data_IF_708384685104
#
_entry.id   IF_708384685104
#
_cell.length_a   1.000
_cell.length_b   1.000
_cell.length_c   1.000
_cell.angle_alpha   90.00
_cell.angle_beta   90.00
_cell.angle_gamma   90.00
#
_symmetry.space_group_name_H-M   'P 1'
#
loop_
_entity.id
_entity.type
_entity.pdbx_description
1 polymer ?
#
# COMPACT_ATOMS: atom_id res chain seq x y z
N UNK A 1 17.18 -16.33 -17.78
CA UNK A 1 16.02 -16.70 -17.73
C UNK A 1 15.13 -15.22 -17.19
N UNK A 2 13.66 -15.06 -17.30
CA UNK A 2 13.05 -14.13 -16.81
C UNK A 2 12.46 -14.79 -15.86
N UNK A 3 12.11 -13.58 -14.69
CA UNK A 3 11.50 -13.91 -13.61
C UNK A 3 10.20 -13.75 -14.25
N UNK A 4 9.19 -14.79 -13.60
CA UNK A 4 8.13 -15.09 -14.10
C UNK A 4 7.22 -13.97 -13.73
N UNK A 5 6.58 -13.16 -13.69
CA UNK A 5 5.73 -12.34 -13.43
C UNK A 5 4.75 -12.86 -12.14
N UNK A 6 4.63 -12.57 -11.48
CA UNK A 6 3.73 -12.89 -10.21
C UNK A 6 2.34 -11.72 -9.98
N UNK A 7 1.15 -12.70 -10.48
CA UNK A 7 0.24 -12.17 -10.52
C UNK A 7 0.07 -10.75 -9.13
N UNK A 8 0.52 -9.79 -9.18
CA UNK A 8 -0.03 -8.27 -8.35
C UNK A 8 -1.54 -8.57 -7.51
N UNK A 9 -2.01 -8.93 -8.29
CA UNK A 9 -3.78 -9.18 -8.39
C UNK A 9 -4.08 -10.39 -8.74
N UNK A 10 -4.87 -11.30 -7.73
CA UNK A 10 -5.45 -12.78 -7.72
C UNK A 10 -6.88 -13.01 -7.50
N UNK A 11 -7.40 -11.48 -7.55
CA UNK A 11 -9.16 -11.16 -7.13
C UNK A 11 -9.58 -12.47 -6.39
N UNK A 12 -10.95 -13.13 -6.61
CA UNK A 12 -11.39 -13.82 -5.77
C UNK A 12 -10.62 -15.45 -5.57
N UNK A 13 -9.54 -15.89 -6.09
CA UNK A 13 -8.84 -16.62 -6.35
C UNK A 13 -8.11 -17.35 -4.75
N UNK A 14 -8.10 -16.40 -3.73
CA UNK A 14 -7.32 -16.81 -2.66
C UNK A 14 -8.04 -15.35 -1.64
N UNK A 15 -8.30 -16.11 -0.13
CA UNK A 15 -8.44 -14.93 0.25
C UNK A 15 -7.09 -14.57 1.23
N UNK A 16 -6.18 -14.77 1.00
CA UNK A 16 -4.78 -13.96 1.77
C UNK A 16 -3.75 -13.32 0.61
N UNK A 17 -3.73 -12.44 0.89
CA UNK A 17 -2.62 -12.06 0.17
C UNK A 17 -1.30 -13.03 -0.06
N UNK A 18 -0.81 -12.35 -1.13
CA UNK A 18 0.62 -13.17 -1.55
C UNK A 18 1.44 -12.78 -0.83
N UNK A 19 3.06 -13.18 -0.73
CA UNK A 19 4.06 -12.66 -0.29
C UNK A 19 4.02 -11.36 -1.10
N UNK A 20 3.84 -11.17 -2.27
CA UNK A 20 4.78 -9.77 -3.07
C UNK A 20 3.58 -9.14 -2.99
N UNK A 21 2.12 -9.21 -2.72
CA UNK A 21 1.02 -8.38 -2.38
C UNK A 21 1.62 -7.50 -1.18
N UNK A 22 1.78 -8.51 -0.52
CA UNK A 22 2.20 -8.08 1.05
C UNK A 22 3.43 -7.00 1.04
N UNK A 23 4.23 -7.46 0.70
CA UNK A 23 5.56 -5.88 -0.05
C UNK A 23 5.49 -5.13 -0.70
N UNK A 24 4.17 -4.95 -1.42
CA UNK A 24 3.61 -4.23 -2.21
C UNK A 24 2.58 -2.97 -1.68
N UNK A 25 2.02 -3.63 -0.33
CA UNK A 25 1.39 -2.84 0.73
C UNK A 25 2.19 -2.59 1.27
N UNK A 26 3.68 -2.47 1.90
CA UNK A 26 4.82 -2.00 2.71
C UNK A 26 5.31 -0.89 2.34
N UNK A 27 5.51 -1.29 1.21
CA UNK A 27 6.35 -0.16 -0.03
C UNK A 27 4.93 0.87 0.15
N UNK A 28 3.62 1.06 -0.44
CA UNK A 28 3.31 1.82 -0.16
C UNK A 28 2.15 2.53 1.21
N UNK A 29 2.39 1.59 2.15
CA UNK A 29 1.94 1.86 3.58
C UNK A 29 2.79 2.21 4.88
N UNK A 30 4.14 2.29 4.24
CA UNK A 30 5.45 2.02 5.21
C UNK A 30 5.36 1.43 6.57
N UNK A 31 3.53 1.25 7.03
CA UNK A 31 3.64 0.69 8.65
C UNK A 31 2.27 0.56 8.50
N UNK A 32 1.75 0.25 9.84
CA UNK A 32 0.15 0.57 9.85
C UNK A 32 -0.45 1.44 9.77
N UNK A 33 -1.57 1.91 8.43
CA UNK A 33 -1.82 2.82 8.09
C UNK A 33 -2.47 3.86 8.92
N UNK A 34 -3.16 3.31 9.60
CA UNK A 34 -3.72 4.33 11.38
C UNK A 34 -2.86 4.86 12.21
N UNK A 35 -1.73 3.93 11.95
CA UNK A 35 -0.95 4.58 13.24
C UNK A 35 0.32 4.44 13.37
N UNK A 36 1.27 4.33 12.66
CA UNK A 36 2.57 4.41 12.11
C UNK A 36 3.60 3.05 12.68
N UNK A 37 2.94 2.09 13.71
CA UNK A 37 3.68 1.23 13.93
C UNK A 37 4.30 -0.02 12.72
N UNK A 38 5.06 0.04 12.92
CA UNK A 38 5.69 -1.32 11.89
C UNK A 38 5.84 -2.47 12.60
N UNK A 39 5.50 -3.26 13.83
CA UNK A 39 5.92 -4.37 13.88
C UNK A 39 3.95 -4.65 14.48
N UNK A 40 4.37 -6.46 14.12
CA UNK A 40 2.84 -7.02 14.14
C UNK A 40 1.65 -6.57 13.18
N UNK A 41 2.23 -6.47 11.81
CA UNK A 41 1.32 -6.09 10.35
C UNK A 41 0.83 -7.28 10.20
N UNK A 42 -0.58 -7.21 9.54
CA UNK A 42 -1.66 -7.90 8.69
C UNK A 42 -2.38 -7.05 7.92
N UNK A 43 -2.18 -7.61 6.99
CA UNK A 43 -2.65 -7.38 5.45
C UNK A 43 -4.41 -7.28 5.67
N UNK A 44 -5.07 -6.42 5.48
CA UNK A 44 -6.74 -6.17 5.75
C UNK A 44 -7.11 -5.93 4.47
N UNK A 45 -8.07 -6.15 4.54
CA UNK A 45 -9.25 -5.95 2.84
C UNK A 45 -9.89 -4.82 3.22
N UNK A 46 -10.33 -3.83 2.42
CA UNK A 46 -11.05 -2.82 2.49
C UNK A 46 -12.26 -3.16 2.35
N UNK A 47 -12.53 -3.68 1.49
CA UNK A 47 -14.04 -4.22 1.38
C UNK A 47 -13.42 -5.64 1.89
N UNK A 48 -14.59 -6.03 2.25
CA UNK A 48 -13.94 -7.48 3.26
C UNK A 48 -14.35 -8.31 2.89
N UNK A 49 -13.67 -10.01 2.71
CA UNK A 49 -13.73 -10.89 1.71
C UNK A 49 -14.72 -11.24 2.21
N UNK A 50 -15.38 -11.92 3.14
CA UNK A 50 -16.39 -12.09 3.85
C UNK A 50 -17.73 -11.41 3.53
N UNK A 51 -17.32 -10.15 4.40
CA UNK A 51 -18.91 -9.46 4.11
C UNK A 51 -19.04 -8.88 2.68
N UNK A 52 -18.07 -8.47 2.14
CA UNK A 52 -18.19 -7.73 0.89
C UNK A 52 -18.15 -7.82 -0.41
N UNK A 53 -17.69 -9.23 -0.04
CA UNK A 53 -17.07 -10.39 -1.64
C UNK A 53 -16.18 -9.58 -2.00
N UNK A 54 -15.04 -8.70 -1.48
CA UNK A 54 -13.91 -7.81 -1.86
C UNK A 54 -12.97 -9.13 -2.25
N UNK A 55 -12.07 -8.35 -3.44
CA UNK A 55 -10.81 -8.88 -3.79
C UNK A 55 -9.66 -9.12 -3.20
N UNK A 56 -8.71 -9.85 -3.08
CA UNK A 56 -7.44 -9.74 -2.75
C UNK A 56 -6.35 -8.91 -3.63
N UNK A 57 -6.43 -8.00 -4.09
CA UNK A 57 -5.84 -6.87 -4.63
C UNK A 57 -4.90 -5.75 -3.88
N UNK A 58 -4.06 -5.21 -4.45
CA UNK A 58 -3.09 -4.39 -3.87
C UNK A 58 -4.04 -2.70 -3.73
N UNK A 59 -4.94 -2.52 -4.50
CA UNK A 59 -5.84 -1.52 -4.33
C UNK A 59 -7.09 -1.83 -3.41
N UNK A 60 -7.26 -2.93 -3.00
CA UNK A 60 -8.20 -3.55 -2.05
C UNK A 60 -7.58 -4.20 -0.51
N UNK A 61 -6.04 -3.70 -0.23
CA UNK A 61 -5.30 -4.31 0.20
C UNK A 61 -4.82 -2.70 1.64
N UNK A 62 -4.53 -3.15 2.85
CA UNK A 62 -4.16 -1.91 3.56
C UNK A 62 -2.87 -3.07 4.99
N UNK A 63 -2.15 -2.21 4.80
CA UNK A 63 -1.57 -2.69 6.79
C UNK A 63 -2.04 -2.24 7.74
N UNK A 64 -2.32 -2.97 8.76
CA UNK A 64 -2.57 -2.57 9.71
C UNK A 64 -2.02 -3.22 10.82
N UNK A 65 -2.09 -2.51 12.23
CA UNK A 65 -1.09 -3.58 13.57
C UNK A 65 -2.58 -4.36 14.22
N UNK A 66 -2.06 -5.11 14.68
CA UNK A 66 -2.71 -6.41 15.50
C UNK A 66 -3.46 -5.74 16.10
N UNK A 67 -3.98 -4.54 16.90
CA UNK A 67 -4.70 -3.50 17.86
C UNK A 67 -5.55 -2.77 16.77
N UNK A 68 -4.95 -2.25 15.93
CA UNK A 68 -5.71 -1.34 14.64
C UNK A 68 -6.83 -2.25 13.87
N UNK A 69 -6.35 -3.64 13.52
CA UNK A 69 -6.90 -4.71 12.74
C UNK A 69 -8.42 -5.09 13.53
N UNK A 70 -8.06 -5.45 14.63
CA UNK A 70 -9.21 -5.67 15.73
C UNK A 70 -9.97 -4.76 15.52
N UNK A 71 -9.50 -3.26 16.01
CA UNK A 71 -10.97 -2.37 16.52
C UNK A 71 -11.38 -1.74 15.06
N UNK A 72 -10.67 -2.18 13.71
CA UNK A 72 -11.55 -2.08 12.63
C UNK A 72 -12.83 -3.14 12.31
N UNK A 73 -12.21 -4.31 12.74
CA UNK A 73 -13.30 -5.34 12.57
C UNK A 73 -14.28 -4.86 13.90
N UNK A 74 -14.15 -4.50 14.97
CA UNK A 74 -14.98 -4.54 15.96
C UNK A 74 -16.12 -3.29 15.56
N UNK A 75 -15.62 -2.28 15.50
CA UNK A 75 -16.68 -1.20 15.40
C UNK A 75 -16.95 -1.04 13.84
N UNK A 76 -16.67 -1.80 12.55
CA UNK A 76 -16.78 -1.33 11.67
C UNK A 76 -16.37 -0.20 10.93
N UNK A 77 -15.07 0.10 11.11
CA UNK A 77 -14.53 1.14 10.44
C UNK A 77 -14.22 0.94 8.82
N UNK A 78 -14.56 1.96 8.17
CA UNK A 78 -14.19 1.85 6.60
C UNK A 78 -13.37 2.03 6.28
N UNK A 79 -12.55 1.86 4.85
CA UNK A 79 -11.33 2.01 5.14
C UNK A 79 -11.10 2.15 2.92
N UNK A 80 -11.33 3.40 3.00
CA UNK A 80 -10.84 3.95 1.29
C UNK A 80 -9.58 4.16 1.04
N UNK A 81 -9.21 3.70 0.16
CA UNK A 81 -8.01 4.10 -0.90
C UNK A 81 -8.04 4.25 -2.26
N UNK A 82 -7.50 5.52 -2.25
CA UNK A 82 -7.45 5.98 -3.35
C UNK A 82 -6.59 5.89 -5.01
N UNK A 83 -7.59 5.15 -5.49
CA UNK A 83 -6.78 4.72 -6.35
C UNK A 83 -5.46 4.99 -7.29
N UNK A 84 -5.43 6.53 -7.14
CA UNK A 84 -4.65 7.34 -8.23
C UNK A 84 -3.58 7.77 -7.15
N UNK A 85 -3.65 8.82 -6.08
CA UNK A 85 -2.76 8.96 -4.99
C UNK A 85 -2.61 8.22 -3.75
N UNK A 86 -2.90 6.79 -3.96
CA UNK A 86 -2.60 5.85 -2.64
C UNK A 86 -3.18 6.77 -1.54
N UNK A 87 -3.88 7.34 -1.28
CA UNK A 87 -4.05 8.02 0.28
C UNK A 87 -4.88 7.13 0.46
N UNK A 88 -4.74 6.85 2.25
CA UNK A 88 -5.39 5.93 2.76
C UNK A 88 -6.65 6.52 3.75
N UNK A 89 -7.59 6.52 4.01
CA UNK A 89 -8.65 7.38 4.68
C UNK A 89 -9.52 6.13 5.63
N UNK A 90 -9.43 6.62 6.68
CA UNK A 90 -10.43 5.77 7.52
C UNK A 90 -11.79 6.86 7.71
N UNK A 91 -12.77 5.78 7.78
CA UNK A 91 -14.30 6.40 7.81
C UNK A 91 -14.83 6.06 9.20
N UNK A 92 -14.84 6.64 10.42
CA UNK A 92 -15.72 5.81 11.48
C UNK A 92 -17.35 5.67 11.51
N UNK A 93 -17.58 4.38 12.12
CA UNK A 93 -19.43 4.26 12.25
C UNK A 93 -20.12 5.73 13.18
N UNK A 94 -20.98 5.62 12.66
CA UNK A 94 -21.53 6.54 12.99
C UNK A 94 -21.70 6.74 14.47
N UNK A 95 -21.53 5.74 15.15
CA UNK A 95 -21.66 5.90 17.21
C UNK A 95 -20.50 6.58 17.45
N UNK A 96 -19.41 6.61 16.94
CA UNK A 96 -17.90 7.07 16.99
C UNK A 96 -17.88 8.28 16.78
N UNK A 97 -18.57 8.79 15.34
CA UNK A 97 -18.47 10.38 14.99
C UNK A 97 -19.55 10.53 14.36
N UNK A 98 -20.97 10.58 14.13
CA UNK A 98 -22.22 11.12 13.79
C UNK A 98 -21.73 11.39 12.08
N UNK A 99 -21.12 12.17 12.17
CA UNK A 99 -20.83 12.79 10.70
C UNK A 99 -19.95 11.99 9.56
N UNK A 100 -19.31 11.14 10.42
CA UNK A 100 -18.57 9.81 9.81
C UNK A 100 -17.43 10.45 9.02
N UNK A 101 -16.94 11.53 9.01
CA UNK A 101 -15.73 12.95 8.99
C UNK A 101 -14.51 11.68 8.94
N UNK A 102 -14.17 11.78 7.46
CA UNK A 102 -12.65 10.91 7.12
C UNK A 102 -12.05 11.06 7.70
N UNK A 103 -11.03 10.31 8.49
CA UNK A 103 -9.37 10.68 9.07
C UNK A 103 -8.50 9.94 8.27
N UNK A 104 -7.27 10.92 7.67
CA UNK A 104 -6.46 10.53 6.64
C UNK A 104 -5.90 9.58 7.78
N UNK A 105 -4.76 8.50 6.93
CA UNK A 105 -3.68 7.69 7.68
C UNK A 105 -2.54 8.45 7.50
N UNK A 106 -2.13 7.87 8.65
CA UNK A 106 -0.54 7.86 8.76
C UNK A 106 0.17 8.65 7.49
N UNK A 107 0.67 7.57 6.78
CA UNK A 107 1.41 7.63 5.72
C UNK A 107 0.72 8.42 4.43
N UNK A 108 0.87 9.88 4.22
CA UNK A 108 0.51 10.33 3.04
C UNK A 108 1.46 9.40 1.98
N UNK A 109 1.12 9.09 0.77
CA UNK A 109 1.85 8.67 0.13
C UNK A 109 2.35 9.77 -0.81
N UNK A 110 3.76 10.39 -0.82
CA UNK A 110 4.15 10.95 -1.35
C UNK A 110 4.90 10.21 -3.00
N UNK A 111 3.94 10.38 -4.10
CA UNK A 111 4.42 10.17 -5.22
C UNK A 111 6.02 10.54 -5.11
N UNK A 112 6.71 9.44 -4.86
CA UNK A 112 8.38 9.37 -5.34
C UNK A 112 8.26 10.33 -6.80
N UNK A 113 8.71 11.60 -6.80
CA UNK A 113 9.18 12.33 -7.71
C UNK A 113 10.40 11.26 -8.25
N UNK A 114 10.05 10.79 -9.81
CA UNK A 114 10.92 9.68 -10.44
C UNK A 114 12.35 10.20 -10.38
N UNK A 115 13.52 10.06 -9.73
CA UNK A 115 14.71 10.36 -9.63
C UNK A 115 14.91 11.06 -11.05
N UNK A 116 15.39 11.75 -11.77
CA UNK A 116 15.50 12.04 -13.47
C UNK A 116 16.69 11.71 -13.20
N UNK A 117 16.85 10.58 -13.99
CA UNK A 117 18.26 10.04 -14.53
C UNK A 117 19.00 11.31 -14.47
N UNK A 118 20.41 11.28 -13.51
CA UNK A 118 21.57 12.76 -13.91
C UNK A 118 22.13 11.78 -14.93
N UNK A 119 22.39 12.50 -16.21
CA UNK A 119 23.12 11.91 -17.08
C UNK A 119 24.52 11.81 -16.60
N UNK A 120 24.96 10.39 -16.84
CA UNK A 120 26.39 10.16 -16.47
C UNK A 120 26.94 11.27 -17.81
N UNK A 121 27.91 12.35 -17.41
CA UNK A 121 29.09 12.67 -18.19
C UNK A 121 30.43 11.59 -18.28
N UNK A 122 30.34 10.60 -18.93
CA UNK A 122 31.58 10.11 -19.65
C UNK A 122 31.80 11.06 -20.21
N UNK A 123 33.02 11.74 -19.91
CA UNK A 123 34.25 12.14 -20.51
C UNK A 123 35.30 11.23 -21.10
N UNK A 124 34.98 10.89 -22.11
CA UNK A 124 36.15 10.12 -23.16
C UNK A 124 37.40 11.24 -23.04
N UNK A 125 38.65 10.86 -22.56
CA UNK A 125 39.88 11.36 -22.11
C UNK A 125 40.15 10.45 -23.70
N UNK A 126 40.18 11.06 -24.90
CA UNK A 126 40.95 10.94 -26.21
C UNK A 126 42.38 10.97 -25.73
N UNK A 127 43.66 10.23 -25.65
CA UNK A 127 44.78 10.25 -25.89
C UNK A 127 45.41 10.41 -27.07
N UNK A 128 46.18 10.93 -27.74
CA UNK A 128 46.44 10.71 -28.92
C UNK A 128 47.75 10.78 -29.16
N UNK A 129 47.81 9.21 -29.48
CA UNK A 129 49.69 9.25 -29.94
C UNK A 129 49.68 8.61 -31.29
N UNK A 130 51.00 9.49 -31.68
CA UNK A 130 51.68 9.55 -32.93
C UNK A 130 52.90 10.85 -33.08
N UNK A 131 54.00 10.19 -32.82
CA UNK A 131 54.96 10.19 -33.80
C UNK A 131 55.99 10.62 -32.99
#
# INVERSE_FOLDING_TARGET
MGASSLPLDVGRARRYFTRTQVLGLWERDGGCASCGQTTFLEAHHNQWWDRDHGPTDLTNGVLLCSRCHHRVHADHWEIHTDPVSHAVAFIPPAHIDPDRTPRPGVHRHHPREHHREHPRHNQTTESPDAA
#
